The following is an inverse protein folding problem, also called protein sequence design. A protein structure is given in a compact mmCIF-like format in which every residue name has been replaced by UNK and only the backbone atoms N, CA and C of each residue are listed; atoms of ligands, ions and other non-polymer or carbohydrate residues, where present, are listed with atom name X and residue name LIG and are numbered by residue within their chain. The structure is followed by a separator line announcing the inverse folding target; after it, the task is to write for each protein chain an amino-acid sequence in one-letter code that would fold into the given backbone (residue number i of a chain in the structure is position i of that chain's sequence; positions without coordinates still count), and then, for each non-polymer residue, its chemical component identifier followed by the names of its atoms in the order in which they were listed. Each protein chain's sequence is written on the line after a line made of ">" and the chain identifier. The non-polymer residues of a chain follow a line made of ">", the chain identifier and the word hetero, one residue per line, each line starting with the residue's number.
data_IF_683789621731
#
_entry.id   IF_683789621731
#
_cell.length_a   1.000
_cell.length_b   1.000
_cell.length_c   1.000
_cell.angle_alpha   90.00
_cell.angle_beta   90.00
_cell.angle_gamma   90.00
#
_symmetry.space_group_name_H-M   'P 1'
#
loop_
_entity.id
_entity.type
_entity.pdbx_description
1 polymer ?
#
# COMPACT_ATOMS: atom_id res chain seq x y z
N UNK A 1 13.30 -6.70 8.08
CA UNK A 1 12.70 -5.52 9.44
C UNK A 1 13.73 -4.56 9.87
N UNK A 2 13.78 -3.25 9.42
CA UNK A 2 15.09 -3.17 10.05
C UNK A 2 14.75 -2.68 11.87
N UNK A 3 13.53 -2.57 12.36
CA UNK A 3 13.69 -2.66 13.77
C UNK A 3 14.16 -3.98 14.74
N UNK A 4 14.06 -5.17 13.69
CA UNK A 4 14.20 -6.83 14.03
C UNK A 4 15.63 -6.40 14.41
N UNK A 5 16.34 -6.20 13.27
CA UNK A 5 17.77 -6.09 13.44
C UNK A 5 18.51 -5.10 14.25
N UNK A 6 17.68 -4.28 14.92
CA UNK A 6 18.53 -3.04 16.27
C UNK A 6 18.30 -3.63 17.77
N UNK A 7 16.65 -4.65 17.00
CA UNK A 7 16.50 -5.39 18.67
C UNK A 7 17.33 -6.41 19.39
N UNK A 8 17.91 -6.66 17.50
CA UNK A 8 18.98 -8.09 18.49
C UNK A 8 19.85 -7.92 19.49
N UNK A 9 20.71 -6.84 19.74
CA UNK A 9 21.61 -6.22 20.61
C UNK A 9 20.36 -6.03 21.81
N UNK A 10 19.79 -5.82 21.87
CA UNK A 10 18.90 -5.55 23.57
C UNK A 10 18.58 -6.62 23.94
N UNK A 11 17.95 -6.41 25.43
CA UNK A 11 17.62 -7.35 26.57
C UNK A 11 16.40 -8.10 25.72
N UNK A 12 15.94 -9.20 26.91
CA UNK A 12 14.63 -9.85 26.11
C UNK A 12 13.23 -8.60 26.48
N UNK A 13 13.76 -8.49 27.33
CA UNK A 13 12.46 -8.15 28.21
C UNK A 13 12.42 -6.33 27.44
N UNK A 14 13.58 -5.75 27.38
CA UNK A 14 13.87 -4.00 26.62
C UNK A 14 13.10 -4.02 25.03
N UNK A 15 13.72 -5.74 24.84
CA UNK A 15 13.06 -5.89 23.19
C UNK A 15 11.88 -6.02 23.12
N UNK A 16 10.44 -6.55 23.91
CA UNK A 16 9.40 -7.09 24.01
C UNK A 16 8.67 -5.97 24.37
N UNK A 17 9.46 -4.88 25.30
CA UNK A 17 8.75 -3.85 25.74
C UNK A 17 8.70 -2.88 24.18
N UNK A 18 9.76 -2.84 24.05
CA UNK A 18 9.93 -1.56 22.30
C UNK A 18 9.06 -1.86 21.75
N UNK A 19 9.12 -2.99 20.92
CA UNK A 19 8.42 -3.76 20.18
C UNK A 19 6.75 -3.65 20.20
N UNK A 20 6.45 -3.61 21.42
CA UNK A 20 4.89 -3.75 21.81
C UNK A 20 4.33 -1.57 21.27
N UNK A 21 6.02 -0.85 22.16
CA UNK A 21 5.62 0.02 21.94
C UNK A 21 5.21 0.68 20.08
N UNK A 22 6.24 0.52 19.64
CA UNK A 22 6.32 0.26 18.01
C UNK A 22 5.25 -0.22 17.37
N UNK A 23 4.43 -1.26 18.44
CA UNK A 23 2.93 -2.20 17.31
C UNK A 23 2.20 -1.16 17.88
N UNK A 24 1.74 -0.90 18.72
CA UNK A 24 0.74 0.45 19.52
C UNK A 24 1.08 2.01 18.78
N UNK A 25 2.22 2.30 18.34
CA UNK A 25 1.89 3.25 16.92
C UNK A 25 1.65 2.66 15.82
N UNK A 26 2.17 1.80 15.08
CA UNK A 26 1.68 1.70 13.79
C UNK A 26 0.21 1.02 13.70
N UNK A 27 -0.10 0.66 15.22
CA UNK A 27 -1.94 0.07 14.93
C UNK A 27 -2.46 1.41 14.76
N UNK A 28 -2.19 2.28 15.79
CA UNK A 28 -2.83 3.60 15.82
C UNK A 28 -2.89 4.43 14.56
N UNK A 29 -1.92 4.56 13.69
CA UNK A 29 -1.99 5.07 12.86
C UNK A 29 -2.21 4.62 11.38
N UNK A 30 -2.38 2.79 11.49
CA UNK A 30 -3.17 2.26 10.21
C UNK A 30 -4.57 2.32 10.43
N UNK A 31 -4.59 2.14 12.14
CA UNK A 31 -6.39 1.98 11.96
C UNK A 31 -6.97 3.23 12.00
N UNK A 32 -6.28 4.37 12.05
CA UNK A 32 -7.14 5.73 11.95
C UNK A 32 -7.23 6.49 9.98
N UNK A 33 -6.60 5.17 9.58
CA UNK A 33 -6.43 5.72 7.85
C UNK A 33 -7.92 5.11 7.54
N UNK A 34 -8.50 6.10 6.81
CA UNK A 34 -9.71 6.24 5.79
C UNK A 34 -9.39 4.53 4.86
N UNK A 35 -10.59 3.46 5.00
CA UNK A 35 -10.53 2.48 3.49
C UNK A 35 -11.50 2.47 2.83
N UNK A 36 -11.29 2.18 1.57
CA UNK A 36 -12.65 1.29 0.95
C UNK A 36 -12.22 -0.16 0.45
N UNK A 37 -13.10 -0.94 0.65
CA UNK A 37 -13.28 -2.32 0.12
C UNK A 37 -14.24 -2.67 -0.52
N UNK A 38 -13.43 -3.67 -1.74
CA UNK A 38 -14.87 -4.09 -2.66
C UNK A 38 -14.59 -6.02 -2.17
N UNK A 39 -15.82 -6.07 -2.92
CA UNK A 39 -15.88 -7.47 -2.67
C UNK A 39 -15.89 -7.98 -4.47
N UNK A 40 -14.44 -8.66 -4.56
CA UNK A 40 -13.81 -9.03 -5.49
C UNK A 40 -14.12 -10.67 -5.85
N UNK A 41 -15.10 -11.78 -6.07
CA UNK A 41 -15.58 -13.04 -5.71
C UNK A 41 -14.13 -13.88 -6.77
N UNK A 42 -13.93 -13.24 -8.00
CA UNK A 42 -13.06 -14.27 -8.85
C UNK A 42 -11.54 -13.95 -8.68
N UNK A 43 -11.00 -14.86 -8.25
CA UNK A 43 -8.72 -14.87 -7.64
C UNK A 43 -8.73 -14.09 -9.39
N UNK A 44 -9.14 -13.95 -10.51
CA UNK A 44 -8.47 -13.65 -11.61
C UNK A 44 -9.09 -12.25 -11.78
N UNK A 45 -10.18 -11.79 -11.22
CA UNK A 45 -10.68 -10.81 -11.62
C UNK A 45 -10.04 -9.22 -10.05
N UNK A 46 -10.07 -10.31 -8.84
CA UNK A 46 -8.85 -9.43 -8.41
C UNK A 46 -7.76 -9.21 -8.49
N UNK A 47 -7.13 -10.43 -9.11
CA UNK A 47 -5.62 -9.92 -9.63
C UNK A 47 -5.36 -8.99 -10.36
N UNK A 48 -6.58 -8.86 -11.73
CA UNK A 48 -6.50 -7.62 -12.80
C UNK A 48 -7.08 -6.65 -12.05
N UNK A 49 -7.70 -6.04 -11.17
CA UNK A 49 -8.08 -5.12 -10.85
C UNK A 49 -6.81 -4.41 -9.79
N UNK A 50 -6.41 -5.34 -9.14
CA UNK A 50 -5.28 -4.59 -8.27
C UNK A 50 -4.12 -4.46 -8.93
N UNK A 51 -3.45 -5.04 -10.10
CA UNK A 51 -2.68 -4.44 -10.89
C UNK A 51 -2.87 -3.51 -12.08
N UNK A 52 -3.83 -3.47 -11.94
CA UNK A 52 -4.36 -2.20 -13.01
C UNK A 52 -4.32 -1.02 -12.27
N UNK A 53 -4.93 -1.60 -10.93
CA UNK A 53 -5.67 -0.11 -10.10
C UNK A 53 -4.01 0.72 -9.44
N UNK A 54 -3.01 -0.31 -9.60
CA UNK A 54 -1.33 -0.07 -8.97
C UNK A 54 -1.03 0.84 -10.09
N UNK A 55 -0.76 0.31 -11.53
CA UNK A 55 -0.51 0.94 -12.31
C UNK A 55 -1.27 2.01 -13.08
N UNK A 56 -2.46 2.61 -12.79
CA UNK A 56 -3.17 3.54 -13.21
C UNK A 56 -2.77 4.98 -11.58
N UNK A 57 -3.01 4.62 -10.57
CA UNK A 57 -2.35 5.26 -9.54
C UNK A 57 -1.00 5.69 -9.34
N UNK A 58 0.21 4.83 -9.85
CA UNK A 58 1.01 4.92 -10.00
C UNK A 58 1.91 6.65 -10.52
N UNK A 59 2.62 6.96 -9.99
CA UNK A 59 3.09 8.57 -10.32
C UNK A 59 4.19 8.14 -11.05
N UNK A 60 4.52 6.90 -11.28
CA UNK A 60 5.88 6.23 -12.73
C UNK A 60 5.19 6.02 -13.65
N UNK A 61 4.24 6.35 -13.61
CA UNK A 61 3.44 5.75 -14.61
C UNK A 61 2.17 6.95 -15.14
N UNK A 62 2.38 7.79 -14.87
CA UNK A 62 1.65 9.18 -14.66
C UNK A 62 0.51 9.72 -13.90
N UNK A 63 0.27 8.26 -13.05
CA UNK A 63 -0.93 8.76 -12.28
C UNK A 63 -1.43 10.06 -11.58
N UNK A 64 -2.59 10.61 -11.47
CA UNK A 64 -3.86 11.01 -11.30
C UNK A 64 -3.22 12.03 -10.16
N UNK A 65 -2.63 11.69 -8.62
CA UNK A 65 -2.71 12.05 -7.84
C UNK A 65 -0.86 12.06 -7.50
N UNK A 66 0.00 12.69 -6.82
CA UNK A 66 0.64 12.84 -6.52
C UNK A 66 0.95 12.79 -4.46
N UNK A 67 1.67 11.71 -3.79
CA UNK A 67 1.21 12.18 -2.37
C UNK A 67 2.16 13.80 -1.94
N UNK A 68 1.80 13.60 -0.57
CA UNK A 68 1.61 15.23 0.26
C UNK A 68 3.35 14.81 0.69
N UNK A 69 3.37 16.21 0.71
CA UNK A 69 5.21 16.32 1.53
C UNK A 69 5.14 15.53 2.34
N UNK A 70 4.35 15.64 3.42
CA UNK A 70 4.75 14.89 4.61
C UNK A 70 4.47 13.01 4.67
N UNK A 71 4.25 12.46 3.04
CA UNK A 71 4.21 11.08 3.21
C UNK A 71 5.40 10.51 3.45
N UNK A 72 4.64 9.28 4.25
CA UNK A 72 6.36 8.39 5.09
C UNK A 72 7.03 7.87 4.05
N UNK A 73 6.23 7.56 2.76
CA UNK A 73 6.94 6.55 1.69
C UNK A 73 8.34 7.69 1.46
N UNK A 74 8.19 8.84 1.04
CA UNK A 74 8.91 9.95 0.26
C UNK A 74 10.76 9.46 1.50
N UNK A 75 10.80 8.73 2.60
CA UNK A 75 12.02 8.21 2.96
C UNK A 75 12.53 6.58 3.55
N UNK A 76 11.57 6.32 2.61
CA UNK A 76 12.03 4.80 2.59
C UNK A 76 12.79 4.57 1.62
N UNK A 77 13.64 3.67 1.86
CA UNK A 77 14.93 3.22 0.71
C UNK A 77 14.35 2.81 -0.56
N UNK A 78 13.27 1.95 -0.51
CA UNK A 78 12.76 1.48 -2.32
C UNK A 78 12.50 2.37 -2.61
N UNK A 79 12.76 2.62 -3.91
CA UNK A 79 12.73 3.77 -5.16
C UNK A 79 11.31 3.20 -5.58
N UNK A 80 10.80 2.18 -5.80
CA UNK A 80 9.66 1.64 -6.23
C UNK A 80 8.24 2.42 -5.70
N UNK A 81 8.83 2.45 -4.13
CA UNK A 81 7.83 3.29 -3.42
C UNK A 81 7.59 4.86 -3.01
N UNK A 82 9.27 5.32 -3.55
CA UNK A 82 9.44 6.74 -3.30
C UNK A 82 8.66 7.08 -4.84
N UNK A 83 9.00 6.77 -5.47
CA UNK A 83 8.70 7.21 -6.99
C UNK A 83 7.42 6.98 -7.71
N UNK A 84 7.24 6.03 -6.84
CA UNK A 84 5.67 5.67 -7.45
C UNK A 84 4.34 6.43 -6.52
N UNK A 85 5.00 7.07 -5.16
CA UNK A 85 4.04 7.74 -4.46
C UNK A 85 2.57 6.27 -3.73
N UNK A 86 2.97 5.30 -3.91
CA UNK A 86 2.59 4.19 -3.45
C UNK A 86 3.10 3.08 -2.00
N UNK A 87 2.56 2.10 -1.53
CA UNK A 87 2.95 1.38 -1.02
C UNK A 87 3.10 0.39 -1.15
N UNK A 88 3.60 0.15 -2.64
CA UNK A 88 3.35 -0.94 -3.29
C UNK A 88 5.03 -1.29 -4.21
N UNK A 89 5.23 -2.21 -4.22
CA UNK A 89 6.39 -2.55 -5.36
C UNK A 89 5.90 -3.10 -6.85
N UNK A 90 5.17 -4.03 -6.79
CA UNK A 90 5.04 -4.34 -8.03
C UNK A 90 3.95 -3.90 -8.48
N UNK A 91 3.96 -3.95 -9.90
CA UNK A 91 2.90 -3.11 -10.57
C UNK A 91 3.23 -1.81 -10.73
N UNK A 92 4.10 -1.09 -10.32
CA UNK A 92 4.22 0.05 -10.30
C UNK A 92 4.67 0.82 -11.53
N UNK A 93 5.26 0.16 -12.01
CA UNK A 93 5.74 0.49 -13.68
C UNK A 93 4.82 -0.24 -14.44
N UNK A 94 4.18 -0.74 -14.40
CA UNK A 94 3.11 -1.48 -15.19
C UNK A 94 2.03 -0.87 -16.19
N UNK A 95 1.54 -1.37 -17.23
CA UNK A 95 0.97 -0.40 -18.05
C UNK A 95 -0.71 -0.73 -17.30
N UNK A 96 -1.93 -0.11 -17.19
CA UNK A 96 -3.31 -0.60 -17.06
C UNK A 96 -3.82 -0.73 -18.52
N UNK A 97 -4.74 -1.58 -18.62
CA UNK A 97 -6.00 -1.68 -19.58
C UNK A 97 -7.00 -1.03 -19.03
N UNK A 98 -7.35 0.41 -19.80
CA UNK A 98 -8.76 0.88 -19.70
C UNK A 98 -9.83 0.35 -19.25
N UNK A 99 -9.88 -0.68 -20.36
CA UNK A 99 -11.01 -1.89 -19.72
C UNK A 99 -11.09 -2.26 -18.30
N UNK A 100 -10.37 -2.43 -17.43
CA UNK A 100 -10.83 -2.63 -16.50
C UNK A 100 -11.69 -1.32 -15.49
N UNK A 101 -11.55 -0.57 -15.69
CA UNK A 101 -12.09 0.43 -15.28
C UNK A 101 -13.69 0.03 -15.33
N UNK A 102 -14.51 -0.62 -16.27
CA UNK A 102 -15.88 -0.71 -17.19
C UNK A 102 -16.38 -2.13 -15.73
N UNK A 103 -15.01 -2.84 -15.60
CA UNK A 103 -15.24 -4.12 -14.76
C UNK A 103 -15.38 -3.92 -13.39
N UNK A 104 -14.51 -2.63 -12.46
CA UNK A 104 -15.04 -2.45 -11.39
C UNK A 104 -15.89 -1.32 -11.49
N UNK A 105 -16.24 -0.67 -12.24
CA UNK A 105 -17.72 -0.25 -12.34
C UNK A 105 -18.59 -0.76 -12.20
N UNK A 106 -18.77 -2.31 -12.73
CA UNK A 106 -19.31 -3.30 -12.55
C UNK A 106 -19.99 -3.84 -11.31
N UNK A 107 -18.32 -4.01 -10.42
CA UNK A 107 -18.40 -5.09 -9.34
C UNK A 107 -18.77 -3.41 -8.14
N UNK A 108 -18.66 -2.31 -8.20
CA UNK A 108 -18.82 -1.35 -7.58
C UNK A 108 -20.73 -1.43 -7.43
N UNK A 109 -21.19 -0.86 -8.98
CA UNK A 109 -22.34 -0.90 -8.97
C UNK A 109 -23.13 -2.52 -8.48
N UNK A 110 -22.81 -3.67 -8.38
CA UNK A 110 -23.41 -4.55 -7.84
C UNK A 110 -22.85 -4.69 -6.13
N UNK A 111 -22.66 -3.92 -5.59
CA UNK A 111 -22.25 -3.85 -4.20
C UNK A 111 -23.46 -2.24 -2.97
N UNK A 112 -23.98 -1.65 -4.23
CA UNK A 112 -24.19 -0.61 -3.91
C UNK A 112 -25.87 -1.14 -3.01
#
# INVERSE_FOLDING_TARGET
>A
MLASWLDRHRRPGERASHEAGIERKVSHYIGAMPFLWLSVPGRADRSDIESNSIALLSCLTGGPDEPSGSWLGRHVERAEIRESGLWNVQHVSGHYEPAFLHRLAQLVSQQA
#
